data_IF_165078354792
#
_entry.id   IF_165078354792
#
_cell.length_a   1.000
_cell.length_b   1.000
_cell.length_c   1.000
_cell.angle_alpha   90.00
_cell.angle_beta   90.00
_cell.angle_gamma   90.00
#
_symmetry.space_group_name_H-M   'P 1'
#
loop_
_entity.id
_entity.type
_entity.pdbx_description
1 polymer ?
#
# COMPACT_ATOMS: atom_id res chain seq x y z
N UNK A 1 -17.56 -5.23 28.56
CA UNK A 1 -16.47 -5.30 29.74
C UNK A 1 -15.46 -5.63 29.20
N UNK A 2 -14.16 -4.68 29.40
CA UNK A 2 -13.14 -4.61 29.01
C UNK A 2 -12.33 -6.12 29.48
N UNK A 3 -12.43 -6.72 27.66
CA UNK A 3 -11.76 -8.00 27.70
C UNK A 3 -10.62 -7.98 27.77
N UNK A 4 -10.14 -8.77 29.29
CA UNK A 4 -8.87 -8.71 29.74
C UNK A 4 -7.98 -9.76 28.52
N UNK A 5 -8.00 -9.89 27.19
CA UNK A 5 -6.94 -10.58 26.63
C UNK A 5 -6.12 -10.12 27.00
N UNK A 6 -4.49 -11.09 26.68
CA UNK A 6 -2.93 -10.46 26.28
C UNK A 6 -3.15 -9.22 25.30
N UNK A 7 -2.46 -8.37 25.25
CA UNK A 7 -2.11 -7.37 24.67
C UNK A 7 -1.09 -8.18 23.27
N UNK A 8 -1.54 -7.44 22.09
CA UNK A 8 -0.99 -8.32 20.82
C UNK A 8 -0.05 -6.81 20.59
N UNK A 9 1.62 -7.18 20.13
CA UNK A 9 2.23 -6.35 19.88
C UNK A 9 2.46 -6.76 18.41
N UNK A 10 2.22 -5.90 17.36
CA UNK A 10 2.41 -6.85 15.89
C UNK A 10 4.28 -5.94 15.43
N UNK A 11 4.91 -7.21 15.37
CA UNK A 11 5.73 -6.84 14.59
C UNK A 11 6.26 -5.54 13.49
N UNK A 12 7.09 -4.25 13.53
CA UNK A 12 6.78 -3.34 13.17
C UNK A 12 7.97 -3.80 11.52
N UNK A 13 7.63 -2.76 10.52
CA UNK A 13 8.36 -2.86 9.82
C UNK A 13 8.83 -1.50 9.57
N UNK A 14 9.89 -1.49 8.99
CA UNK A 14 10.56 -0.01 8.65
C UNK A 14 10.86 0.06 6.97
N UNK A 15 10.46 1.16 6.47
CA UNK A 15 9.84 1.72 5.24
C UNK A 15 11.56 2.12 4.21
N UNK A 16 11.51 1.54 3.46
CA UNK A 16 12.46 2.00 3.02
C UNK A 16 12.70 2.95 2.36
N UNK A 17 13.80 4.00 2.26
CA UNK A 17 13.46 5.26 1.75
C UNK A 17 14.43 5.09 0.15
N UNK A 18 13.92 5.13 -0.80
CA UNK A 18 14.23 5.18 -2.40
C UNK A 18 14.52 6.59 -2.97
N UNK A 19 14.72 7.49 -2.37
CA UNK A 19 14.54 9.11 -2.80
C UNK A 19 15.79 8.56 -3.59
N UNK A 20 15.94 9.97 -4.60
CA UNK A 20 16.64 9.84 -5.48
C UNK A 20 16.95 8.74 -6.64
N UNK A 21 16.40 7.62 -6.10
CA UNK A 21 16.62 6.65 -7.40
C UNK A 21 15.78 6.73 -8.16
N UNK A 22 16.03 5.92 -9.92
CA UNK A 22 15.29 6.13 -10.73
C UNK A 22 15.61 5.09 -11.49
N UNK A 23 14.57 4.51 -12.72
CA UNK A 23 14.55 4.02 -14.04
C UNK A 23 14.87 2.24 -13.48
N UNK A 24 15.75 1.79 -13.40
CA UNK A 24 16.13 -0.11 -13.21
C UNK A 24 16.71 -0.10 -12.05
N UNK A 25 17.61 1.64 -11.65
CA UNK A 25 17.91 1.17 -9.88
C UNK A 25 16.92 1.51 -8.94
N UNK A 26 15.74 2.16 -9.61
CA UNK A 26 14.45 2.21 -8.62
C UNK A 26 13.79 0.96 -8.75
N UNK A 27 13.71 0.37 -9.44
CA UNK A 27 13.41 -1.02 -9.95
C UNK A 27 13.85 -2.10 -8.98
N UNK A 28 14.99 -2.22 -9.06
CA UNK A 28 16.03 -3.44 -8.70
C UNK A 28 15.59 -2.97 -6.94
N UNK A 29 15.88 -1.91 -6.35
CA UNK A 29 15.27 -1.27 -5.13
C UNK A 29 14.18 -1.61 -4.61
N UNK A 30 13.20 -1.35 -5.22
CA UNK A 30 11.94 -1.63 -5.07
C UNK A 30 11.59 -3.52 -5.07
N UNK A 31 12.44 -3.97 -5.60
CA UNK A 31 12.41 -5.29 -5.42
C UNK A 31 13.32 -5.97 -4.33
N UNK A 32 14.47 -5.28 -3.70
CA UNK A 32 15.43 -5.57 -2.36
C UNK A 32 14.15 -4.76 -1.42
N UNK A 33 13.74 -3.91 -1.87
CA UNK A 33 12.59 -3.43 -0.12
C UNK A 33 11.47 -4.56 -0.33
N UNK A 34 10.78 -5.32 -1.21
CA UNK A 34 9.55 -6.46 -1.05
C UNK A 34 10.66 -7.70 -0.75
N UNK A 35 12.25 -8.06 -1.31
CA UNK A 35 12.46 -9.13 -0.44
C UNK A 35 12.73 -8.82 1.03
N UNK A 36 13.06 -7.78 1.70
CA UNK A 36 12.90 -7.36 3.06
C UNK A 36 11.88 -7.79 3.70
N UNK A 37 10.56 -7.06 2.74
CA UNK A 37 9.32 -6.96 3.53
C UNK A 37 8.51 -8.53 3.51
N UNK A 38 9.37 -9.29 2.68
CA UNK A 38 8.71 -11.38 2.76
C UNK A 38 9.06 -11.85 3.61
N UNK A 39 10.62 -11.32 4.20
CA UNK A 39 11.17 -12.02 5.09
C UNK A 39 10.96 -11.60 6.55
N UNK A 40 10.33 -10.44 6.65
CA UNK A 40 9.36 -9.92 7.91
C UNK A 40 8.19 -10.59 8.42
N UNK A 41 7.34 -10.90 7.13
CA UNK A 41 6.29 -11.48 7.10
C UNK A 41 6.15 -13.00 8.31
N UNK A 42 7.40 -13.88 8.17
CA UNK A 42 6.88 -14.92 9.35
C UNK A 42 7.20 -14.56 10.49
N UNK A 43 8.07 -13.44 10.29
CA UNK A 43 8.25 -13.06 12.38
C UNK A 43 6.67 -12.42 12.57
N UNK A 44 5.86 -11.63 11.66
CA UNK A 44 4.34 -11.02 11.95
C UNK A 44 3.59 -12.30 12.44
N UNK A 45 3.44 -13.16 11.48
CA UNK A 45 2.92 -14.80 11.56
C UNK A 45 2.79 -15.18 12.91
N UNK A 46 4.40 -15.11 13.10
CA UNK A 46 4.66 -16.15 14.89
C UNK A 46 4.23 -15.24 15.60
N UNK A 47 4.11 -13.95 15.86
CA UNK A 47 3.65 -13.27 17.42
C UNK A 47 2.10 -13.31 16.99
N UNK A 48 1.66 -13.26 15.50
CA UNK A 48 0.13 -13.52 16.34
C UNK A 48 -0.51 -15.28 16.34
N UNK A 49 0.18 -15.69 16.00
CA UNK A 49 -0.32 -17.36 16.61
C UNK A 49 0.45 -16.87 18.16
N UNK A 50 1.55 -16.80 18.53
CA UNK A 50 1.84 -16.59 19.94
C UNK A 50 0.55 -16.43 20.93
N UNK A 51 0.13 -15.13 20.28
CA UNK A 51 -0.91 -14.03 20.92
C UNK A 51 -2.32 -15.10 20.89
N UNK A 52 -3.04 -15.98 19.84
CA UNK A 52 -4.00 -16.66 19.65
C UNK A 52 -3.74 -17.95 20.45
N UNK A 53 -2.46 -18.54 21.10
CA UNK A 53 -2.18 -19.26 21.62
C UNK A 53 -2.76 -18.48 23.09
N UNK A 54 -1.61 -17.93 23.60
CA UNK A 54 -2.00 -17.29 24.73
C UNK A 54 -3.77 -16.91 25.24
N UNK A 55 -4.29 -16.08 24.22
CA UNK A 55 -6.00 -15.84 23.99
C UNK A 55 -6.90 -16.93 24.30
N UNK A 56 -6.23 -18.36 23.45
CA UNK A 56 -7.31 -19.62 23.49
C UNK A 56 -6.89 -20.12 25.06
N UNK A 57 -5.85 -19.89 25.99
CA UNK A 57 -5.20 -20.00 27.19
C UNK A 57 -6.57 -19.66 27.94
N UNK A 58 -6.39 -18.12 27.78
CA UNK A 58 -6.96 -17.48 28.60
C UNK A 58 -8.88 -18.00 28.52
N UNK A 59 -9.45 -18.18 27.08
CA UNK A 59 -10.39 -18.61 26.81
C UNK A 59 -10.78 -19.43 27.52
N UNK A 60 -10.30 -20.50 27.39
CA UNK A 60 -10.27 -21.89 28.29
C UNK A 60 -10.28 -21.74 30.23
N UNK A 61 -9.20 -20.89 30.35
CA UNK A 61 -9.28 -20.48 32.11
C UNK A 61 -10.74 -19.80 32.46
N UNK A 62 -10.89 -18.94 31.68
CA UNK A 62 -11.81 -18.00 31.71
C UNK A 62 -13.48 -19.07 31.67
N UNK A 63 -13.18 -20.07 30.59
CA UNK A 63 -14.60 -20.46 30.80
C UNK A 63 -15.89 -20.14 29.15
N UNK A 64 -14.80 -19.41 28.98
CA UNK A 64 -15.83 -18.55 27.47
C UNK A 64 -15.46 -19.66 26.24
N UNK A 65 -16.83 -19.15 25.50
CA UNK A 65 -16.35 -20.01 24.19
C UNK A 65 -15.13 -19.62 23.22
N UNK A 66 -14.65 -20.25 22.53
CA UNK A 66 -13.31 -20.01 21.51
C UNK A 66 -13.78 -19.10 20.71
N UNK A 67 -13.22 -18.15 20.27
CA UNK A 67 -13.37 -17.39 19.49
C UNK A 67 -12.62 -17.31 18.16
N UNK A 68 -13.49 -17.38 16.89
CA UNK A 68 -12.64 -17.53 15.90
C UNK A 68 -11.92 -16.18 15.61
N UNK A 69 -10.37 -16.43 15.20
CA UNK A 69 -9.95 -15.62 15.34
C UNK A 69 -9.34 -15.76 13.40
N UNK A 70 -10.23 -16.41 12.28
CA UNK A 70 -9.59 -16.56 10.76
C UNK A 70 -8.47 -16.14 10.18
N UNK A 71 -8.44 -15.36 9.20
CA UNK A 71 -7.18 -14.98 8.86
C UNK A 71 -6.01 -14.80 9.44
N UNK A 72 -6.42 -14.60 11.14
CA UNK A 72 -5.05 -14.06 11.83
C UNK A 72 -4.64 -14.82 12.30
N UNK A 73 -4.92 -16.23 12.59
CA UNK A 73 -4.41 -17.79 12.80
C UNK A 73 -3.90 -18.01 11.62
N UNK A 74 -3.68 -17.99 10.61
CA UNK A 74 -3.02 -18.87 9.21
C UNK A 74 -2.58 -17.56 8.62
N UNK A 75 -2.58 -16.73 8.08
CA UNK A 75 -1.71 -15.60 7.26
C UNK A 75 -1.52 -14.10 8.18
N UNK A 76 -0.43 -13.49 7.43
CA UNK A 76 0.38 -12.55 8.51
C UNK A 76 -0.49 -11.24 7.92
N UNK A 77 -0.84 -10.27 9.00
CA UNK A 77 -2.20 -9.54 9.06
C UNK A 77 -1.81 -8.16 9.27
N UNK A 78 -2.35 -7.14 8.60
CA UNK A 78 -1.93 -5.46 8.97
C UNK A 78 -2.94 -5.47 10.25
N UNK A 79 -3.64 -6.24 11.06
CA UNK A 79 -4.35 -6.15 12.25
C UNK A 79 -3.66 -5.35 13.43
N UNK A 80 -3.79 -4.60 13.87
CA UNK A 80 -3.28 -4.16 15.33
C UNK A 80 -4.22 -4.71 16.69
N UNK A 81 -5.08 -4.69 16.26
CA UNK A 81 -6.54 -4.94 17.70
C UNK A 81 -7.23 -6.18 16.95
N UNK A 82 -6.80 -7.55 17.29
CA UNK A 82 -7.68 -8.95 16.73
C UNK A 82 -8.96 -9.11 17.47
N UNK A 83 -9.00 -7.91 18.70
CA UNK A 83 -10.60 -8.48 19.13
C UNK A 83 -11.60 -7.23 18.06
N UNK A 84 -11.23 -6.49 17.34
CA UNK A 84 -11.74 -5.21 16.80
C UNK A 84 -12.83 -5.84 15.44
N UNK A 85 -12.65 -7.43 15.80
CA UNK A 85 -13.46 -7.92 14.20
C UNK A 85 -13.33 -8.07 12.62
N UNK A 86 -12.52 -6.98 12.33
CA UNK A 86 -11.77 -6.53 10.99
C UNK A 86 -9.95 -7.08 11.21
N UNK A 87 -9.75 -8.04 11.05
CA UNK A 87 -9.07 -9.16 10.29
C UNK A 87 -8.47 -8.46 8.75
N UNK A 88 -7.44 -7.61 8.74
CA UNK A 88 -6.80 -7.18 7.40
C UNK A 88 -5.70 -8.08 6.76
N UNK A 89 -6.11 -9.30 6.40
CA UNK A 89 -4.81 -9.91 5.72
C UNK A 89 -3.97 -9.96 4.31
N UNK A 90 -2.44 -9.74 4.72
CA UNK A 90 -1.56 -9.84 3.29
C UNK A 90 -1.84 -11.07 2.49
N UNK A 91 -1.83 -10.31 1.41
CA UNK A 91 -1.91 -11.10 -0.15
C UNK A 91 -0.58 -11.58 -0.59
N UNK A 92 0.12 -13.00 0.58
CA UNK A 92 1.35 -13.19 0.33
C UNK A 92 1.74 -13.74 -0.72
N UNK A 93 0.76 -14.46 -1.41
CA UNK A 93 0.60 -15.16 -2.65
C UNK A 93 1.31 -14.06 -3.77
N UNK A 94 0.40 -13.12 -3.86
CA UNK A 94 0.62 -12.04 -4.92
C UNK A 94 1.87 -11.68 -4.83
N UNK A 95 2.79 -11.75 -4.11
CA UNK A 95 4.16 -10.89 -3.62
C UNK A 95 5.21 -11.73 -4.08
N UNK A 96 5.28 -12.62 -5.58
CA UNK A 96 6.70 -13.34 -6.11
C UNK A 96 7.53 -12.13 -5.90
N UNK A 97 8.63 -12.57 -6.13
CA UNK A 97 10.13 -12.11 -5.41
C UNK A 97 10.49 -12.12 -6.97
N UNK A 98 10.20 -12.87 -7.63
CA UNK A 98 11.08 -13.45 -9.13
C UNK A 98 10.27 -12.91 -10.67
N UNK A 99 9.30 -12.05 -10.13
CA UNK A 99 8.51 -11.14 -10.98
C UNK A 99 9.53 -9.95 -11.84
N UNK A 100 9.19 -10.22 -13.06
CA UNK A 100 9.99 -9.13 -13.86
C UNK A 100 9.98 -7.86 -12.97
N UNK A 101 8.79 -7.55 -12.70
CA UNK A 101 8.74 -6.32 -11.95
C UNK A 101 7.77 -6.86 -10.55
N UNK A 102 8.28 -5.75 -9.43
CA UNK A 102 8.19 -5.85 -7.86
C UNK A 102 6.56 -6.10 -7.91
N UNK A 103 5.40 -6.68 -7.65
CA UNK A 103 3.97 -6.67 -7.25
C UNK A 103 3.48 -6.38 -6.74
N UNK A 104 3.71 -4.39 -6.47
CA UNK A 104 3.45 -3.58 -5.89
C UNK A 104 2.46 -2.88 -5.99
N UNK A 105 1.53 -1.97 -5.57
CA UNK A 105 0.99 -1.22 -5.39
C UNK A 105 1.20 0.57 -5.12
N UNK A 106 0.91 1.55 -5.70
CA UNK A 106 1.38 2.73 -5.73
C UNK A 106 0.45 3.85 -5.22
N UNK A 107 0.85 4.69 -4.12
CA UNK A 107 -0.30 5.35 -3.45
C UNK A 107 0.88 6.85 -4.39
N UNK A 108 0.08 8.08 -4.49
CA UNK A 108 0.88 8.72 -5.29
C UNK A 108 0.25 10.50 -4.24
N UNK A 109 1.01 10.93 -3.85
CA UNK A 109 0.93 11.86 -2.43
C UNK A 109 1.81 12.98 -2.77
N UNK A 110 1.32 14.50 -2.02
CA UNK A 110 2.12 15.37 -1.58
C UNK A 110 3.50 14.71 -0.69
N UNK A 111 4.89 15.38 -0.67
CA UNK A 111 5.98 15.07 0.02
C UNK A 111 5.64 15.31 1.61
N UNK A 112 4.94 16.14 2.14
CA UNK A 112 4.13 16.00 3.25
C UNK A 112 3.51 14.82 3.88
N UNK A 113 2.20 14.78 3.07
CA UNK A 113 1.29 13.70 3.39
C UNK A 113 2.13 12.39 3.58
N UNK A 114 2.63 12.54 2.08
CA UNK A 114 3.54 10.55 2.04
C UNK A 114 4.36 10.62 3.05
N UNK A 115 5.22 11.88 3.85
CA UNK A 115 6.26 11.51 4.93
C UNK A 115 5.52 11.38 6.26
N UNK A 116 4.34 11.96 6.33
CA UNK A 116 3.17 11.52 7.52
C UNK A 116 3.03 10.36 7.53
N UNK A 117 2.68 9.70 6.13
CA UNK A 117 2.43 8.30 6.50
C UNK A 117 3.26 7.33 6.72
N UNK A 118 4.19 7.32 6.02
CA UNK A 118 5.68 6.93 6.51
C UNK A 118 6.06 6.90 7.82
N UNK A 119 6.03 8.31 8.45
CA UNK A 119 6.55 8.09 10.27
C UNK A 119 5.42 7.41 11.09
N UNK A 120 4.15 7.63 10.41
CA UNK A 120 2.90 7.00 11.21
C UNK A 120 2.35 5.68 10.94
N UNK A 121 3.43 5.33 10.13
CA UNK A 121 2.93 3.61 9.63
C UNK A 121 1.39 3.68 9.04
N UNK A 122 0.92 4.43 8.66
CA UNK A 122 -0.74 4.63 8.27
C UNK A 122 -1.34 5.68 7.07
N UNK A 123 -2.08 5.67 6.87
CA UNK A 123 -2.78 6.67 5.83
C UNK A 123 -3.85 7.62 6.30
N UNK A 124 -3.82 7.65 7.91
CA UNK A 124 -5.09 8.62 8.24
C UNK A 124 -4.68 10.18 8.10
N UNK A 125 -3.33 10.78 7.95
CA UNK A 125 -2.89 11.85 7.37
C UNK A 125 -3.41 12.03 5.69
N UNK A 126 -4.12 11.31 4.80
CA UNK A 126 -4.69 11.54 3.31
C UNK A 126 -5.82 12.30 3.88
N UNK A 127 -5.78 13.28 3.28
CA UNK A 127 -7.08 14.45 3.34
C UNK A 127 -7.66 13.68 2.71
N UNK A 128 -9.15 14.08 2.77
CA UNK A 128 -10.36 13.64 2.05
C UNK A 128 -10.02 14.44 0.23
N UNK A 129 -9.62 14.99 0.19
CA UNK A 129 -9.54 15.80 -1.29
C UNK A 129 -9.11 14.51 -2.19
N UNK A 130 -8.10 13.56 -1.41
CA UNK A 130 -7.74 12.38 -2.45
C UNK A 130 -7.91 10.93 -2.00
N UNK A 131 -9.15 10.87 -1.35
CA UNK A 131 -10.52 10.07 -1.73
C UNK A 131 -10.86 10.37 -0.66
N UNK A 132 -12.75 10.53 -0.21
CA UNK A 132 -12.88 10.57 0.83
C UNK A 132 -13.36 8.96 1.60
N UNK A 133 -12.18 8.96 3.10
CA UNK A 133 -11.99 8.32 3.89
C UNK A 133 -11.69 7.08 3.34
N UNK A 134 -11.06 6.81 2.13
CA UNK A 134 -10.32 5.70 1.82
C UNK A 134 -9.29 6.07 1.21
N UNK A 135 -8.44 4.88 0.77
CA UNK A 135 -7.42 5.26 0.10
C UNK A 135 -7.40 4.90 -1.81
N UNK A 136 -6.95 5.48 -2.41
CA UNK A 136 -6.40 4.95 -3.76
C UNK A 136 -5.45 4.65 -3.52
N UNK A 137 -4.88 3.24 -4.62
CA UNK A 137 -4.24 2.59 -5.36
C UNK A 137 -4.09 2.18 -6.63
N UNK A 138 -2.36 2.37 -7.26
CA UNK A 138 -2.40 2.02 -8.41
C UNK A 138 -1.23 1.18 -9.09
N UNK A 139 -1.87 0.46 -10.00
CA UNK A 139 -0.46 -0.13 -10.49
C UNK A 139 0.34 0.29 -11.45
N UNK A 140 0.19 1.79 -11.50
CA UNK A 140 1.42 2.85 -12.05
C UNK A 140 2.98 2.81 -11.84
N UNK A 141 3.79 2.31 -12.48
CA UNK A 141 5.05 2.56 -11.86
C UNK A 141 6.21 3.13 -11.27
N UNK A 142 6.84 3.75 -10.38
CA UNK A 142 6.85 4.70 -11.02
C UNK A 142 8.30 5.14 -11.08
N UNK A 143 8.97 4.24 -11.76
CA UNK A 143 10.14 3.47 -12.76
C UNK A 143 9.81 3.51 -14.29
N UNK A 144 8.38 3.37 -14.70
CA UNK A 144 7.78 3.63 -15.57
C UNK A 144 8.28 4.65 -16.70
N UNK A 145 8.83 4.49 -17.80
CA UNK A 145 9.68 5.50 -18.61
C UNK A 145 8.61 6.48 -19.48
N UNK A 146 7.26 6.33 -19.39
CA UNK A 146 5.93 6.81 -19.69
C UNK A 146 5.38 7.53 -18.43
N UNK A 147 5.66 7.29 -17.03
CA UNK A 147 4.28 7.51 -16.29
C UNK A 147 4.71 8.94 -16.35
N UNK A 148 3.52 9.98 -15.62
CA UNK A 148 3.32 11.20 -16.26
C UNK A 148 2.36 11.55 -14.60
N UNK A 149 2.64 12.96 -14.19
CA UNK A 149 2.34 13.30 -13.77
C UNK A 149 0.90 13.68 -13.44
N UNK A 150 0.13 13.83 -15.07
CA UNK A 150 -1.20 14.01 -15.57
C UNK A 150 -1.59 12.32 -15.35
N UNK A 151 -1.31 11.39 -15.61
CA UNK A 151 -1.92 10.41 -15.97
C UNK A 151 -2.29 9.68 -14.40
N UNK A 152 -1.19 10.27 -13.52
CA UNK A 152 -2.18 10.08 -11.95
C UNK A 152 -2.81 10.65 -11.17
N UNK A 153 -2.82 11.81 -11.56
CA UNK A 153 -3.64 12.74 -11.42
C UNK A 153 -5.74 12.42 -12.12
N UNK A 154 -4.87 12.47 -13.33
CA UNK A 154 -6.12 11.52 -13.84
C UNK A 154 -6.72 10.92 -13.00
N UNK A 155 -6.07 9.74 -12.51
CA UNK A 155 -7.20 8.41 -12.04
C UNK A 155 -7.53 8.71 -10.98
N UNK A 156 -6.86 9.98 -10.10
CA UNK A 156 -7.48 10.83 -8.88
C UNK A 156 -9.25 11.08 -9.61
N UNK A 157 -8.82 12.11 -10.18
CA UNK A 157 -10.35 12.71 -11.01
C UNK A 157 -11.35 12.21 -11.63
N UNK A 158 -10.55 11.23 -12.17
CA UNK A 158 -11.81 10.01 -12.30
C UNK A 158 -12.48 9.09 -11.73
N UNK A 159 -12.11 9.66 -10.10
CA UNK A 159 -12.77 9.32 -8.75
C UNK A 159 -13.59 10.10 -8.17
N UNK A 160 -13.79 10.80 -9.02
CA UNK A 160 -14.63 12.84 -8.47
C UNK A 160 -13.38 13.36 -7.48
N UNK A 161 -12.18 13.03 -7.41
CA UNK A 161 -11.28 13.55 -6.83
C UNK A 161 -10.72 14.89 -7.73
N UNK A 162 -11.45 15.57 -8.16
CA UNK A 162 -11.00 16.76 -9.39
C UNK A 162 -10.62 17.60 -8.75
N UNK A 163 -10.18 18.17 -7.91
CA UNK A 163 -9.45 18.87 -7.23
C UNK A 163 -7.63 18.76 -7.11
N UNK A 164 -7.70 17.48 -7.21
CA UNK A 164 -6.12 17.01 -7.12
C UNK A 164 -5.48 17.23 -8.15
N UNK A 165 -4.22 18.02 -7.98
CA UNK A 165 -3.48 18.47 -9.02
C UNK A 165 -2.05 17.81 -9.34
N UNK A 166 -1.89 18.36 -10.82
CA UNK A 166 -0.39 16.88 -10.88
C UNK A 166 0.85 17.51 -10.35
N UNK A 167 0.86 18.69 -10.11
CA UNK A 167 1.92 19.41 -8.92
C UNK A 167 2.10 18.68 -8.07
N UNK A 168 0.77 17.92 -7.35
CA UNK A 168 0.92 17.30 -5.99
C UNK A 168 1.69 16.32 -6.01
N UNK A 169 1.66 15.34 -7.60
CA UNK A 169 2.03 14.08 -7.41
C UNK A 169 3.82 13.92 -6.97
N UNK A 170 4.04 13.99 -6.00
CA UNK A 170 5.58 14.40 -5.90
C UNK A 170 6.04 13.53 -4.94
N UNK A 171 5.55 12.43 -4.58
CA UNK A 171 6.07 11.41 -3.57
C UNK A 171 5.35 10.06 -3.79
N UNK A 172 6.15 8.80 -4.29
CA UNK A 172 5.38 7.31 -4.20
C UNK A 172 5.37 6.67 -2.59
N UNK A 173 4.39 6.25 -2.11
CA UNK A 173 4.47 5.09 -1.05
C UNK A 173 3.96 3.51 -1.83
N UNK A 174 4.74 2.48 -1.66
CA UNK A 174 5.07 1.32 -2.21
C UNK A 174 4.86 0.52 -1.61
N UNK A 175 3.34 -0.36 -1.40
CA UNK A 175 2.81 -0.98 -0.17
C UNK A 175 2.22 -2.16 -1.27
N UNK A 176 2.29 -3.23 0.08
CA UNK A 176 1.44 -4.60 -0.50
C UNK A 176 0.17 -4.71 -0.48
N UNK A 177 -0.55 -5.49 -1.27
CA UNK A 177 -2.11 -5.68 -1.29
C UNK A 177 -2.49 -6.40 -0.24
N UNK A 178 -3.63 -6.31 0.43
CA UNK A 178 -4.48 -7.05 1.54
C UNK A 178 -5.80 -7.23 1.16
N UNK A 179 -6.37 -7.76 1.80
CA UNK A 179 -8.15 -8.38 1.87
C UNK A 179 -8.90 -7.61 1.92
N UNK A 180 -8.36 -5.88 2.44
CA UNK A 180 -9.47 -4.78 1.83
C UNK A 180 -9.21 -3.93 1.16
N UNK A 181 -8.61 -4.69 -0.13
CA UNK A 181 -8.60 -3.96 -1.19
C UNK A 181 -9.56 -4.25 -3.08
N UNK A 182 -10.23 -3.38 -2.77
CA UNK A 182 -11.24 -3.55 -4.07
C UNK A 182 -10.76 -3.30 -5.10
N UNK A 183 -11.42 -3.92 -6.01
CA UNK A 183 -11.02 -3.72 -7.52
C UNK A 183 -11.63 -2.74 -8.15
N UNK A 184 -10.86 -1.95 -8.62
CA UNK A 184 -11.73 -0.78 -9.65
C UNK A 184 -11.22 -0.68 -11.43
N UNK A 185 -11.94 -0.09 -12.23
CA UNK A 185 -11.16 0.14 -13.66
C UNK A 185 -10.16 0.59 -13.64
N UNK A 186 -9.37 0.17 -14.84
CA UNK A 186 -7.92 1.33 -15.15
C UNK A 186 -6.98 0.78 -13.95
N UNK A 187 -6.90 0.07 -13.55
CA UNK A 187 -5.66 -0.80 -12.91
C UNK A 187 -5.97 0.31 -11.51
N UNK A 188 -6.47 0.19 -10.54
CA UNK A 188 -6.69 1.15 -9.33
C UNK A 188 -7.67 0.42 -8.56
N UNK A 189 -6.85 0.11 -7.41
CA UNK A 189 -7.94 -0.34 -6.15
C UNK A 189 -7.99 0.66 -5.16
N UNK A 190 -8.90 0.57 -4.24
CA UNK A 190 -9.22 1.23 -3.10
C UNK A 190 -9.68 0.24 -1.33
N UNK A 191 -8.53 0.54 -0.47
CA UNK A 191 -8.60 0.19 0.38
C UNK A 191 -9.73 1.22 0.99
N UNK A 192 -11.15 0.81 1.68
CA UNK A 192 -11.92 1.22 2.21
C UNK A 192 -11.98 1.81 3.34
N UNK A 193 -10.62 1.95 3.93
CA UNK A 193 -10.44 3.09 5.22
C UNK A 193 -9.01 3.47 5.29
N UNK A 194 -8.85 4.76 5.61
CA UNK A 194 -7.90 5.30 6.01
C UNK A 194 -7.09 4.78 7.82
N UNK A 195 -7.78 4.31 8.05
CA UNK A 195 -7.86 4.43 9.70
C UNK A 195 -6.64 2.81 9.92
N UNK A 196 -5.72 2.77 10.73
CA UNK A 196 -5.39 1.62 11.45
C UNK A 196 -3.86 1.91 10.58
N UNK A 197 -2.82 0.62 11.28
CA UNK A 197 -1.76 0.46 10.87
C UNK A 197 -1.55 -0.13 9.43
N UNK A 198 -0.45 0.50 8.73
CA UNK A 198 -0.26 0.10 7.41
C UNK A 198 1.09 0.05 7.22
N UNK A 199 1.76 -1.36 6.92
CA UNK A 199 3.24 -1.21 6.51
C UNK A 199 3.16 -0.72 5.25
N UNK A 200 4.27 0.24 5.15
CA UNK A 200 4.70 0.91 3.84
C UNK A 200 5.89 0.27 3.31
N UNK A 201 6.43 -0.63 2.03
CA UNK A 201 6.96 -1.43 2.09
C UNK A 201 8.36 -0.55 1.48
N UNK A 202 7.94 0.33 0.60
CA UNK A 202 8.65 1.35 0.40
C UNK A 202 8.36 3.18 -0.30
N UNK A 203 8.98 3.95 0.20
CA UNK A 203 8.79 5.60 -0.13
C UNK A 203 9.59 6.22 -1.14
N UNK A 204 9.65 6.73 -1.88
CA UNK A 204 10.58 7.94 -2.33
C UNK A 204 9.87 9.20 -3.16
N UNK A 205 11.19 10.06 -3.44
CA UNK A 205 10.14 11.40 -4.49
C UNK A 205 10.12 10.88 -5.71
N UNK A 206 9.24 11.49 -6.28
CA UNK A 206 8.61 11.10 -7.90
C UNK A 206 9.70 11.94 -8.86
N UNK A 207 11.20 11.73 -9.28
CA UNK A 207 11.44 11.83 -10.30
C UNK A 207 11.15 11.66 -12.00
N UNK A 208 10.52 12.42 -12.24
CA UNK A 208 9.35 12.31 -13.81
C UNK A 208 10.45 11.97 -14.59
N UNK A 209 10.38 10.72 -15.65
CA UNK A 209 10.78 11.17 -17.36
C UNK A 209 10.55 12.40 -18.09
N UNK A 210 12.06 12.79 -18.22
CA UNK A 210 11.59 13.96 -19.15
C UNK A 210 10.67 13.93 -19.78
N UNK A 211 9.90 14.89 -20.37
CA UNK A 211 8.97 15.10 -20.96
C UNK A 211 9.13 14.42 -22.66
N UNK A 212 8.55 13.21 -23.46
CA UNK A 212 9.37 13.45 -24.72
C UNK A 212 8.80 14.26 -25.22
N UNK A 213 10.13 14.97 -26.29
CA UNK A 213 10.30 15.86 -27.40
C UNK A 213 8.90 15.88 -27.98
N UNK A 214 8.75 16.91 -28.22
CA UNK A 214 7.04 17.08 -29.32
C UNK A 214 7.91 16.44 -30.62
N UNK A 215 7.53 14.96 -30.41
CA UNK A 215 7.94 13.93 -31.69
C UNK A 215 7.21 15.17 -33.19
N UNK A 216 7.96 15.52 -33.85
CA UNK A 216 7.41 16.12 -35.43
C UNK A 216 6.63 14.72 -36.21
N UNK A 217 5.54 14.38 -35.24
CA UNK A 217 4.69 13.35 -36.03
C UNK A 217 3.90 14.61 -36.71
N UNK A 218 4.28 13.91 -38.14
CA UNK A 218 3.61 14.98 -39.49
C UNK A 218 1.88 14.62 -38.81
N UNK A 219 1.13 15.94 -38.70
CA UNK A 219 -0.01 16.24 -38.28
C UNK A 219 -0.61 15.28 -39.29
N UNK A 220 -1.48 14.86 -39.37
CA UNK A 220 -2.36 14.08 -40.87
C UNK A 220 -2.89 14.74 -41.50
N UNK A 221 -2.80 15.66 -42.17
CA UNK A 221 -3.20 16.75 -42.92
C UNK A 221 -3.15 15.37 -44.38
N UNK A 222 -4.45 15.46 -44.29
CA UNK A 222 -4.58 14.48 -45.95
C UNK A 222 -5.78 14.05 -45.56
N UNK A 223 -7.10 14.40 -45.42
CA UNK A 223 -8.47 13.71 -45.80
C UNK A 223 -9.45 14.85 -45.78
N UNK A 224 -8.76 15.88 -46.59
CA UNK A 224 -9.80 16.86 -47.38
C UNK A 224 -9.29 16.78 -48.83
N UNK A 225 -9.92 15.37 -49.57
CA UNK A 225 -10.38 15.50 -51.40
C UNK A 225 -11.49 14.64 -51.33
#
# INVERSE_FOLDING_TARGET
MAEHYPAYERPQFESVCLTGKTGDELRRALKNALKKYRKHLPKVLKEQRKWVAAARAYEQAAGIHPRNFGAFETEPCMTEYPLGGANEAIDVDDLSVDASDPPLWYVYLPTNIALSCVANSSFEAVSRRYFPGRVITMKCRPYDAYITPRSISGKYQGRWCNLVEREEMQYFLAIVRTDRFSDEENEVRTRDTKEGRFDIVAHGQMIWPPRMPVTDWPSASGWDD
#
